data_IF_942282856645
#
_entry.id   IF_942282856645
#
_cell.length_a   1.000
_cell.length_b   1.000
_cell.length_c   1.000
_cell.angle_alpha   90.00
_cell.angle_beta   90.00
_cell.angle_gamma   90.00
#
_symmetry.space_group_name_H-M   'P 1'
#
loop_
_entity.id
_entity.type
_entity.pdbx_description
1 polymer ?
#
# COMPACT_ATOMS: atom_id res chain seq x y z
N UNK A 1 5.18 -8.23 -24.04
CA UNK A 1 4.28 -9.44 -22.96
C UNK A 1 3.46 -8.55 -21.97
N UNK A 2 2.36 -9.19 -22.12
CA UNK A 2 1.12 -8.75 -20.98
C UNK A 2 2.08 -8.37 -19.45
N UNK A 3 1.77 -7.39 -18.39
CA UNK A 3 1.88 -7.87 -16.93
C UNK A 3 1.35 -8.38 -16.49
N UNK A 4 1.87 -9.47 -15.12
CA UNK A 4 0.80 -10.42 -14.46
C UNK A 4 0.11 -9.04 -13.48
N UNK A 5 -1.42 -9.04 -13.12
CA UNK A 5 -2.27 -8.77 -12.36
C UNK A 5 -2.38 -9.24 -11.10
N UNK A 6 -2.37 -8.46 -9.81
CA UNK A 6 -2.25 -9.48 -8.36
C UNK A 6 -3.07 -8.72 -7.76
N UNK A 7 -3.45 -8.93 -6.92
CA UNK A 7 -3.95 -8.68 -5.69
C UNK A 7 -3.20 -9.06 -3.81
N UNK A 8 -2.81 -8.02 -3.46
CA UNK A 8 -2.40 -8.41 -1.76
C UNK A 8 -2.90 -7.61 -0.98
N UNK A 9 -3.52 -8.37 -0.11
CA UNK A 9 -4.64 -8.13 0.67
C UNK A 9 -3.55 -8.23 2.41
N UNK A 10 -3.43 -6.52 2.92
CA UNK A 10 -2.73 -6.33 4.08
C UNK A 10 -3.11 -5.92 5.30
N UNK A 11 -2.85 -6.57 6.07
CA UNK A 11 -4.01 -6.01 7.54
C UNK A 11 -2.73 -5.23 7.92
N UNK A 12 -2.95 -3.92 8.71
CA UNK A 12 -1.58 -3.00 9.37
C UNK A 12 -1.59 -3.71 10.50
N UNK A 13 -2.60 -4.40 11.44
CA UNK A 13 -2.06 -5.16 12.79
C UNK A 13 -1.41 -6.27 12.47
N UNK A 14 -0.83 -6.67 11.84
CA UNK A 14 -0.25 -7.66 11.26
C UNK A 14 0.98 -7.34 10.98
N UNK A 15 1.14 -6.22 10.07
CA UNK A 15 2.16 -5.97 9.02
C UNK A 15 3.06 -5.03 10.68
N UNK A 16 2.31 -3.93 11.26
CA UNK A 16 2.89 -3.30 12.24
C UNK A 16 1.92 -3.04 13.18
N UNK A 17 1.80 -3.47 14.07
CA UNK A 17 1.27 -3.53 15.69
C UNK A 17 1.16 -1.94 16.21
N UNK A 18 2.58 -1.64 16.35
CA UNK A 18 2.62 -0.07 16.80
C UNK A 18 2.00 0.90 16.23
N UNK A 19 2.42 0.99 14.45
CA UNK A 19 1.56 2.08 13.86
C UNK A 19 0.36 1.73 14.17
N UNK A 20 -1.00 0.27 14.23
CA UNK A 20 -2.15 0.27 15.01
C UNK A 20 -2.37 0.89 16.04
N UNK A 21 -1.37 1.01 17.05
CA UNK A 21 -1.72 1.09 18.18
C UNK A 21 -1.75 2.95 18.57
N UNK A 22 -0.85 2.89 17.64
CA UNK A 22 -0.38 4.48 17.19
C UNK A 22 -1.99 5.48 16.49
N UNK A 23 -2.70 4.34 15.67
CA UNK A 23 -3.34 4.59 14.78
C UNK A 23 -4.81 5.12 15.77
N UNK A 24 -4.91 3.79 17.00
CA UNK A 24 -6.42 4.01 17.94
C UNK A 24 -5.89 5.46 18.49
N UNK A 25 -4.84 5.36 19.25
CA UNK A 25 -4.21 6.28 19.95
C UNK A 25 -4.32 7.75 19.79
N UNK A 26 -4.15 7.96 18.67
CA UNK A 26 -3.74 9.19 18.18
C UNK A 26 -4.49 9.97 16.67
N UNK A 27 -5.49 9.07 16.20
CA UNK A 27 -6.34 9.19 15.05
C UNK A 27 -5.34 8.90 14.29
N UNK A 28 -4.02 8.78 14.00
CA UNK A 28 -2.74 9.31 12.81
C UNK A 28 -1.68 8.13 12.69
N UNK A 29 -1.49 7.76 11.61
CA UNK A 29 0.26 6.73 11.83
C UNK A 29 0.65 6.87 10.55
N UNK A 30 1.89 6.30 10.57
CA UNK A 30 2.43 6.12 9.05
C UNK A 30 3.43 4.41 9.21
N UNK A 31 2.68 3.81 8.23
CA UNK A 31 3.31 2.25 7.83
C UNK A 31 4.15 2.01 6.08
N UNK A 32 4.69 1.21 6.04
CA UNK A 32 5.35 0.90 4.66
C UNK A 32 5.16 0.05 4.43
N UNK A 33 5.06 -0.62 3.31
CA UNK A 33 4.95 -1.96 2.52
C UNK A 33 6.62 -1.88 1.60
N UNK A 34 7.20 -3.06 2.54
CA UNK A 34 8.50 -3.89 1.74
C UNK A 34 8.73 -4.31 0.18
N UNK A 35 9.63 -4.44 0.17
CA UNK A 35 9.77 -5.39 -0.92
C UNK A 35 10.12 -6.59 -0.33
N UNK A 36 10.04 -6.87 0.70
CA UNK A 36 10.15 -8.25 1.14
C UNK A 36 8.57 -8.98 1.48
N UNK A 37 8.04 -7.55 1.70
CA UNK A 37 6.51 -8.09 1.53
C UNK A 37 5.60 -9.06 0.81
N UNK A 38 6.18 -7.85 -0.81
CA UNK A 38 6.02 -8.72 -1.57
C UNK A 38 6.66 -10.17 -2.32
N UNK A 39 7.38 -10.09 -1.66
CA UNK A 39 8.84 -11.00 -2.46
C UNK A 39 8.32 -12.21 -1.53
N UNK A 40 7.90 -12.25 -0.42
CA UNK A 40 7.43 -13.82 0.35
C UNK A 40 6.39 -14.51 -0.52
N UNK A 41 5.57 -13.47 -1.02
CA UNK A 41 4.68 -13.98 -1.88
C UNK A 41 5.01 -14.63 -3.13
N UNK A 42 5.88 -14.01 -3.92
CA UNK A 42 6.50 -13.92 -5.35
C UNK A 42 7.61 -13.18 -5.55
N UNK A 43 8.55 -13.92 -4.95
CA UNK A 43 10.34 -13.50 -5.47
C UNK A 43 10.84 -13.76 -6.57
N UNK A 44 10.13 -13.82 -8.12
CA UNK A 44 10.14 -13.67 -9.21
C UNK A 44 10.41 -12.33 -9.98
N UNK A 45 8.92 -11.84 -9.27
CA UNK A 45 8.32 -10.60 -10.06
C UNK A 45 8.73 -9.27 -9.43
N UNK A 46 9.12 -8.20 -10.59
CA UNK A 46 9.55 -7.43 -10.52
C UNK A 46 8.51 -6.07 -11.04
N UNK A 47 9.23 -4.53 -11.09
CA UNK A 47 8.32 -3.65 -11.78
C UNK A 47 6.83 -3.55 -11.23
N UNK A 48 6.81 -3.65 -9.65
CA UNK A 48 5.48 -3.63 -9.20
C UNK A 48 4.85 -2.57 -9.38
N UNK A 49 3.57 -1.85 -9.97
CA UNK A 49 3.55 -0.92 -10.15
C UNK A 49 1.60 -0.90 -9.69
N UNK A 50 1.28 -0.30 -8.72
CA UNK A 50 -0.21 0.31 -8.42
C UNK A 50 -0.69 0.21 -9.71
N UNK A 51 -1.71 -0.36 -9.52
CA UNK A 51 -3.47 0.33 -10.45
C UNK A 51 -4.33 0.98 -9.42
N UNK A 52 -4.94 0.78 -8.10
CA UNK A 52 -5.60 0.96 -7.35
C UNK A 52 -5.26 0.62 -6.13
N UNK A 53 -5.85 1.39 -4.84
CA UNK A 53 -5.44 0.54 -3.55
C UNK A 53 -7.57 0.56 -2.98
N UNK A 54 -7.77 -0.45 -2.21
CA UNK A 54 -9.12 -0.12 -2.12
C UNK A 54 -8.68 -0.03 -0.49
N UNK A 55 -9.44 0.32 1.02
CA UNK A 55 -8.99 0.19 1.98
C UNK A 55 -10.95 -0.23 2.50
N UNK A 56 -10.63 -1.01 3.76
CA UNK A 56 -11.55 -1.77 4.45
C UNK A 56 -11.68 -1.64 5.86
N UNK A 57 -12.05 -0.86 6.40
CA UNK A 57 -12.19 -0.81 8.06
C UNK A 57 -13.05 -1.43 8.71
N UNK A 58 -12.56 -2.90 9.86
CA UNK A 58 -13.57 -3.27 10.35
C UNK A 58 -14.01 -2.85 11.65
N UNK A 59 -14.45 -2.06 11.71
CA UNK A 59 -15.67 -1.48 12.38
C UNK A 59 -16.81 -1.25 12.90
N UNK A 60 -17.24 -0.95 13.73
CA UNK A 60 -19.33 -0.79 14.17
C UNK A 60 -19.26 0.76 13.60
N UNK A 61 -20.05 1.03 12.65
CA UNK A 61 -20.33 2.25 12.09
C UNK A 61 -21.87 2.12 12.18
N UNK A 62 -22.43 3.65 12.80
CA UNK A 62 -23.93 3.21 12.91
C UNK A 62 -24.49 3.63 11.58
N UNK A 63 -26.28 4.17 11.57
CA UNK A 63 -27.06 4.10 10.60
C UNK A 63 -26.92 5.40 10.25
N UNK A 64 -25.96 5.50 8.66
CA UNK A 64 -26.30 7.01 8.08
C UNK A 64 -24.91 7.71 8.60
N UNK A 65 -23.96 6.94 9.66
CA UNK A 65 -22.53 7.83 10.05
C UNK A 65 -21.63 6.87 8.52
N UNK A 66 -20.75 8.37 8.70
CA UNK A 66 -19.64 7.85 7.47
C UNK A 66 -18.69 7.77 8.33
N UNK A 67 -17.25 7.04 7.58
CA UNK A 67 -15.78 7.35 8.59
C UNK A 67 -15.43 8.49 7.34
N UNK A 68 -14.40 9.16 8.27
CA UNK A 68 -13.47 10.22 8.21
C UNK A 68 -12.29 10.04 7.64
N UNK A 69 -11.30 9.38 6.75
CA UNK A 69 -10.10 8.95 6.86
C UNK A 69 -9.71 9.66 5.61
N UNK A 70 -8.40 9.70 5.47
CA UNK A 70 -7.63 10.01 4.18
C UNK A 70 -6.22 8.93 4.49
N UNK A 71 -5.71 8.50 3.27
CA UNK A 71 -4.34 7.82 3.01
C UNK A 71 -4.14 8.45 2.30
N UNK A 72 -2.55 8.67 1.91
CA UNK A 72 -1.44 9.64 1.48
C UNK A 72 -0.65 8.37 1.49
N UNK A 73 0.02 8.67 -0.04
CA UNK A 73 1.09 7.98 -0.36
C UNK A 73 2.21 9.09 -0.08
N UNK A 74 3.02 8.62 0.70
CA UNK A 74 4.07 9.44 1.11
C UNK A 74 5.51 8.91 0.27
N UNK A 75 5.65 7.93 -0.24
CA UNK A 75 6.71 8.02 -0.82
C UNK A 75 6.81 6.65 -1.84
N UNK A 76 6.73 6.44 -2.53
CA UNK A 76 7.23 4.85 -3.28
C UNK A 76 8.28 4.66 -4.31
N UNK A 77 8.59 3.34 -4.75
CA UNK A 77 9.88 2.86 -5.70
C UNK A 77 9.19 1.75 -6.43
N UNK A 78 10.12 1.96 -7.52
CA UNK A 78 9.80 0.63 -8.39
C UNK A 78 11.42 -0.01 -8.94
N UNK A 79 11.21 -1.51 -8.99
CA UNK A 79 12.34 -1.52 -9.52
C UNK A 79 12.17 -2.00 -11.06
N UNK A 80 13.05 -1.23 -11.64
CA UNK A 80 12.44 -1.38 -13.17
C UNK A 80 13.39 -2.86 -14.04
N UNK A 81 14.35 -3.63 -13.47
CA UNK A 81 14.94 -4.67 -13.96
C UNK A 81 14.91 -5.85 -12.93
N UNK A 82 15.02 -6.97 -13.04
CA UNK A 82 15.13 -7.80 -12.42
C UNK A 82 16.59 -7.95 -12.22
N UNK A 83 16.94 -7.83 -11.31
CA UNK A 83 18.23 -6.99 -10.17
C UNK A 83 18.03 -6.70 -9.10
N UNK A 84 19.26 -8.03 -8.86
CA UNK A 84 19.15 -8.53 -7.04
C UNK A 84 19.90 -7.42 -6.49
N UNK A 85 20.78 -6.72 -6.98
CA UNK A 85 21.23 -5.40 -6.22
C UNK A 85 20.32 -4.59 -6.39
N UNK A 86 19.10 -4.26 -7.19
CA UNK A 86 18.05 -3.47 -6.80
C UNK A 86 17.13 -4.16 -5.28
N UNK A 87 16.97 -5.17 -5.41
CA UNK A 87 16.12 -5.79 -4.58
C UNK A 87 17.14 -5.59 -2.97
N UNK A 88 18.29 -6.19 -2.93
CA UNK A 88 19.19 -5.87 -1.59
C UNK A 88 19.14 -4.21 -0.86
N UNK A 89 18.97 -3.42 -1.90
CA UNK A 89 18.82 -1.77 -1.94
C UNK A 89 17.34 -1.48 -1.12
N UNK A 90 16.96 -2.41 -1.63
CA UNK A 90 14.91 -1.97 -1.55
C UNK A 90 14.70 -2.82 -0.07
N UNK A 91 15.83 -3.49 0.39
CA UNK A 91 15.65 -4.37 1.99
C UNK A 91 16.34 -3.64 2.68
N UNK A 92 17.80 -3.12 2.50
CA UNK A 92 18.58 -2.30 3.68
C UNK A 92 19.24 -1.04 2.06
N UNK A 93 19.08 -0.12 2.29
CA UNK A 93 19.65 1.08 1.60
C UNK A 93 21.22 0.85 1.97
N UNK A 94 22.10 0.42 2.43
CA UNK A 94 23.02 0.69 2.91
C UNK A 94 24.24 -0.63 2.07
N UNK A 95 23.38 -1.65 1.34
CA UNK A 95 23.22 -3.19 0.46
C UNK A 95 23.09 -2.80 -0.96
N UNK A 96 23.94 -3.01 -2.05
CA UNK A 96 23.47 -3.39 -3.28
C UNK A 96 23.25 -1.73 -3.90
N UNK A 97 22.43 -1.36 -5.01
CA UNK A 97 22.88 -0.38 -6.11
C UNK A 97 21.10 -0.28 -6.36
N UNK A 98 20.75 1.28 -6.08
CA UNK A 98 19.77 2.12 -7.06
C UNK A 98 19.38 2.63 -8.07
N UNK A 99 20.65 1.79 -9.20
CA UNK A 99 21.08 1.83 -10.42
C UNK A 99 19.50 1.86 -11.71
N UNK A 100 19.06 0.66 -10.72
CA UNK A 100 17.56 0.22 -11.99
C UNK A 100 15.92 0.82 -10.63
N UNK A 101 16.25 1.59 -9.99
CA UNK A 101 15.10 2.13 -9.09
C UNK A 101 15.00 3.20 -9.17
N UNK A 102 13.49 3.57 -9.20
CA UNK A 102 12.85 4.85 -9.67
C UNK A 102 11.86 5.14 -8.24
N UNK A 103 12.48 6.36 -7.65
CA UNK A 103 11.60 6.68 -7.01
C UNK A 103 10.47 8.19 -6.74
N UNK A 104 9.29 7.90 -6.17
CA UNK A 104 8.12 8.95 -5.93
C UNK A 104 8.21 9.57 -7.69
N UNK A 105 7.70 8.74 -8.43
CA UNK A 105 7.12 9.08 -9.59
C UNK A 105 5.72 10.14 -9.75
N UNK A 106 5.06 9.85 -8.95
CA UNK A 106 3.92 10.65 -8.74
C UNK A 106 4.05 11.05 -6.85
N UNK A 107 3.85 12.24 -6.47
CA UNK A 107 4.69 12.45 -4.86
C UNK A 107 3.13 12.84 -4.55
N UNK A 108 2.69 12.28 -2.99
CA UNK A 108 1.84 12.93 -2.14
C UNK A 108 0.72 13.00 -2.93
N UNK A 109 0.29 11.73 -3.65
CA UNK A 109 -1.47 11.28 -3.82
C UNK A 109 -2.12 10.88 -2.56
N UNK A 110 -3.77 11.39 -2.64
CA UNK A 110 -4.14 10.62 -1.71
C UNK A 110 -5.89 10.79 -1.52
N UNK A 111 -5.86 9.99 -1.07
CA UNK A 111 -7.57 9.29 -1.16
C UNK A 111 -8.05 9.80 -0.10
N UNK A 112 -9.74 10.08 0.06
CA UNK A 112 -10.39 10.01 1.34
C UNK A 112 -11.39 8.94 1.48
N UNK A 113 -11.74 8.07 2.60
CA UNK A 113 -12.55 6.96 2.39
C UNK A 113 -14.00 7.17 3.29
N UNK A 114 -15.05 7.05 3.10
CA UNK A 114 -15.89 7.09 3.43
C UNK A 114 -17.37 6.60 3.86
N UNK A 115 -17.53 5.39 3.45
CA UNK A 115 -17.79 4.01 3.27
C UNK A 115 -16.56 2.65 4.29
N UNK A 116 -15.71 2.90 4.21
CA UNK A 116 -15.06 2.12 4.99
C UNK A 116 -14.99 0.75 4.27
N UNK A 117 -15.66 0.43 3.00
CA UNK A 117 -15.90 -1.00 2.93
C UNK A 117 -15.37 -1.05 1.32
N UNK A 118 -14.23 -1.88 1.00
CA UNK A 118 -13.89 -1.77 -0.16
C UNK A 118 -13.60 -0.51 -1.14
N UNK A 119 -13.24 0.45 -0.40
CA UNK A 119 -13.29 1.92 -0.71
C UNK A 119 -12.38 2.29 -1.24
N UNK A 120 -12.30 3.20 -2.39
CA UNK A 120 -10.90 3.17 -3.33
C UNK A 120 -11.19 4.61 -3.58
N UNK A 121 -11.62 5.40 -2.34
CA UNK A 121 -11.92 7.19 -2.31
C UNK A 121 -12.01 7.62 -4.23
N UNK A 122 -13.03 7.12 -4.36
CA UNK A 122 -13.92 7.21 -6.47
C UNK A 122 -15.11 6.61 -5.73
N UNK A 123 -15.85 7.14 -6.30
CA UNK A 123 -17.50 6.70 -6.20
C UNK A 123 -17.68 5.92 -7.42
N UNK A 124 -16.97 5.38 -7.96
CA UNK A 124 -17.50 4.44 -9.37
C UNK A 124 -15.39 3.97 -9.91
N UNK A 125 -15.05 2.64 -9.82
CA UNK A 125 -13.79 1.96 -10.13
C UNK A 125 -14.04 2.05 -11.86
N UNK A 126 -14.16 3.09 -12.54
CA UNK A 126 -13.95 2.91 -14.18
C UNK A 126 -12.61 2.75 -14.65
N UNK A 127 -12.27 1.58 -15.28
CA UNK A 127 -11.09 1.01 -15.79
C UNK A 127 -10.62 1.69 -17.52
N UNK A 128 -11.91 2.71 -17.83
CA UNK A 128 -12.22 2.91 -19.07
C UNK A 128 -12.06 4.60 -19.30
N UNK A 129 -12.04 5.09 -18.02
CA UNK A 129 -11.40 6.84 -17.71
C UNK A 129 -10.42 7.14 -18.63
N UNK A 130 -9.83 8.28 -19.13
CA UNK A 130 -9.00 8.62 -19.69
C UNK A 130 -7.97 8.93 -18.56
N UNK A 131 -8.23 9.69 -17.42
CA UNK A 131 -7.52 9.79 -16.06
C UNK A 131 -7.28 8.52 -15.43
N UNK A 132 -5.65 8.85 -15.13
CA UNK A 132 -5.38 7.73 -13.60
C UNK A 132 -6.49 7.58 -12.72
N UNK A 133 -6.00 6.07 -12.25
CA UNK A 133 -6.98 6.11 -10.98
C UNK A 133 -5.58 6.28 -9.52
N UNK A 134 -6.82 6.90 -8.89
CA UNK A 134 -5.06 7.02 -7.10
C UNK A 134 -4.47 6.25 -7.33
N UNK A 135 -3.36 6.22 -7.10
CA UNK A 135 -2.01 5.71 -7.18
C UNK A 135 -1.62 4.94 -7.90
N UNK A 136 -2.40 5.13 -9.54
CA UNK A 136 -1.99 4.50 -10.59
C UNK A 136 -0.74 4.54 -10.95
N UNK A 137 0.13 3.59 -11.49
CA UNK A 137 1.23 3.71 -11.85
C UNK A 137 2.00 3.67 -11.07
N UNK A 138 2.22 4.55 -9.72
CA UNK A 138 3.09 4.25 -8.14
C UNK A 138 3.67 2.96 -8.12
N UNK A 139 4.94 2.95 -7.00
CA UNK A 139 5.72 1.50 -6.54
C UNK A 139 4.84 0.98 -5.85
N UNK A 140 4.40 -0.58 -5.39
CA UNK A 140 3.85 -0.96 -4.69
C UNK A 140 4.84 -1.13 -3.66
N UNK A 141 6.24 -1.01 -3.39
CA UNK A 141 7.04 -0.49 -2.52
C UNK A 141 6.93 0.50 -1.89
N UNK A 142 6.32 1.42 -0.87
CA UNK A 142 5.66 2.70 -0.52
C UNK A 142 5.65 2.74 0.88
N UNK A 143 5.49 3.96 0.34
CA UNK A 143 5.46 4.67 2.88
C UNK A 143 3.61 5.35 2.17
N UNK A 144 3.31 5.60 3.80
CA UNK A 144 1.70 5.78 3.78
C UNK A 144 1.84 6.19 5.26
N UNK A 145 0.66 7.30 5.22
CA UNK A 145 0.49 7.99 5.77
C UNK A 145 -1.37 7.91 6.22
N UNK A 146 -2.03 7.26 7.13
CA UNK A 146 -3.51 7.39 7.47
C UNK A 146 -3.74 8.60 8.36
N UNK A 147 -4.41 9.05 8.33
CA UNK A 147 -5.37 10.34 8.98
C UNK A 147 -6.73 10.01 9.11
N UNK A 148 -7.03 10.60 10.81
CA UNK A 148 -8.80 10.37 11.07
C UNK A 148 -9.11 11.57 11.04
N UNK A 149 -9.32 12.88 10.73
CA UNK A 149 -9.57 14.07 11.09
C UNK A 149 -10.47 13.98 11.86
N UNK A 150 -10.46 15.38 12.88
CA UNK A 150 -11.07 15.68 14.08
C UNK A 150 -10.74 13.99 15.55
N UNK A 151 -9.82 13.12 15.44
CA UNK A 151 -10.19 12.16 15.71
C UNK A 151 -10.92 12.08 17.30
N UNK A 152 -10.65 13.12 17.85
CA UNK A 152 -10.81 13.66 19.22
C UNK A 152 -12.44 14.23 19.07
N UNK A 153 -13.66 14.13 18.34
CA UNK A 153 -14.54 14.02 18.15
C UNK A 153 -15.30 12.44 18.63
N UNK A 154 -16.27 13.20 19.08
CA UNK A 154 -17.33 11.63 19.48
C UNK A 154 -17.35 10.19 18.56
N UNK A 155 -17.59 10.85 17.41
CA UNK A 155 -17.78 10.34 16.32
C UNK A 155 -16.89 9.26 15.89
N UNK A 156 -15.72 10.03 15.54
CA UNK A 156 -14.62 9.31 15.25
C UNK A 156 -13.73 8.54 16.50
N UNK A 157 -14.12 9.03 17.77
CA UNK A 157 -13.59 8.51 18.84
C UNK A 157 -13.90 6.73 18.49
N UNK A 158 -15.67 6.95 18.76
CA UNK A 158 -15.92 5.73 18.35
C UNK A 158 -15.63 4.51 17.23
N UNK A 159 -15.47 5.28 15.91
CA UNK A 159 -14.78 4.47 15.08
C UNK A 159 -13.35 3.66 15.14
N UNK A 160 -12.78 5.04 15.64
CA UNK A 160 -11.36 4.64 15.95
C UNK A 160 -11.45 3.48 17.14
N UNK A 161 -12.50 3.51 18.19
CA UNK A 161 -12.45 2.54 19.43
C UNK A 161 -12.85 1.25 19.16
N UNK A 162 -13.72 0.66 18.25
CA UNK A 162 -14.12 -0.08 17.95
C UNK A 162 -13.51 -0.80 16.29
N UNK A 163 -12.49 0.14 15.68
CA UNK A 163 -11.71 -0.67 14.89
C UNK A 163 -10.84 -1.82 15.39
N UNK A 164 -11.13 -2.77 14.51
CA UNK A 164 -10.12 -4.27 14.68
C UNK A 164 -9.03 -4.13 14.12
N UNK A 165 -9.09 -3.76 12.47
CA UNK A 165 -7.93 -3.53 11.72
C UNK A 165 -8.38 -2.64 10.93
N UNK A 166 -6.81 -2.23 9.96
CA UNK A 166 -7.04 -1.46 8.95
C UNK A 166 -6.83 -2.57 7.26
N UNK A 167 -7.59 -2.63 6.63
CA UNK A 167 -7.33 -3.45 6.13
C UNK A 167 -6.65 -3.10 4.34
N UNK A 168 -5.83 -3.18 3.98
CA UNK A 168 -5.58 -2.61 2.59
C UNK A 168 -5.17 -3.56 1.68
N UNK A 169 -6.20 -3.43 0.42
CA UNK A 169 -5.91 -4.13 -0.62
C UNK A 169 -5.40 -3.65 -1.75
N UNK A 170 -3.42 -3.58 -1.92
CA UNK A 170 -3.34 -3.11 -2.60
C UNK A 170 -3.21 -3.96 -4.72
N UNK A 171 -4.17 -3.71 -6.03
CA UNK A 171 -4.23 -4.10 -6.82
C UNK A 171 -2.87 -3.52 -7.40
N UNK A 172 -2.31 -4.61 -8.38
CA UNK A 172 -0.84 -4.07 -8.91
C UNK A 172 -0.19 -5.09 -9.93
N UNK A 173 0.68 -4.67 -10.39
CA UNK A 173 0.84 -4.76 -11.87
C UNK A 173 2.65 -5.14 -11.59
N UNK A 174 3.00 -6.43 -12.31
CA UNK A 174 4.26 -6.94 -12.29
C UNK A 174 4.81 -7.88 -13.33
N UNK A 175 5.95 -7.83 -13.86
CA UNK A 175 6.65 -8.82 -14.52
C UNK A 175 7.62 -9.68 -13.40
N UNK A 176 7.88 -10.69 -14.72
CA UNK A 176 8.58 -12.24 -14.26
C UNK A 176 10.15 -12.01 -14.22
N UNK A 177 10.91 -12.17 -13.71
CA UNK A 177 12.11 -12.03 -13.89
C UNK A 177 13.05 -12.92 -13.94
N UNK A 178 12.34 -14.33 -14.32
CA UNK A 178 13.14 -15.39 -14.84
C UNK A 178 13.36 -16.44 -13.40
N UNK A 179 13.66 -17.61 -13.57
CA UNK A 179 14.08 -18.55 -12.57
C UNK A 179 15.33 -18.00 -11.39
N UNK A 180 16.22 -17.63 -12.62
CA UNK A 180 17.52 -17.39 -11.76
C UNK A 180 17.62 -16.04 -11.14
N UNK A 181 16.71 -15.08 -11.25
CA UNK A 181 16.46 -13.80 -10.44
C UNK A 181 15.13 -14.59 -9.37
N UNK A 182 14.71 -15.37 -9.58
CA UNK A 182 13.63 -15.93 -8.36
C UNK A 182 14.67 -16.16 -6.84
N UNK A 183 15.11 -17.39 -8.02
CA UNK A 183 16.16 -17.79 -6.82
C UNK A 183 17.05 -17.40 -5.78
N UNK A 184 17.86 -15.92 -6.69
CA UNK A 184 18.42 -15.10 -6.22
C UNK A 184 17.76 -14.38 -5.14
N UNK A 185 16.44 -13.94 -5.51
CA UNK A 185 15.54 -13.51 -4.37
C UNK A 185 15.02 -14.36 -2.93
N UNK A 186 14.71 -15.42 -3.24
CA UNK A 186 14.63 -16.33 -2.48
C UNK A 186 16.04 -16.53 -0.99
N UNK A 187 17.04 -16.49 -1.59
CA UNK A 187 18.33 -16.39 -0.61
C UNK A 187 18.23 -15.02 0.13
N UNK A 188 17.64 -13.92 -0.65
CA UNK A 188 17.60 -12.57 0.40
C UNK A 188 16.28 -12.41 1.29
N UNK A 189 15.50 -13.42 1.66
CA UNK A 189 14.19 -13.47 2.74
C UNK A 189 14.43 -14.12 3.91
#
# INVERSE_FOLDING_TARGET
TRRLELTKTISLKKLDSSAFDDLKANGTTQFSLSESLFDNDYPGHYLRQIKFVTISLPTLVGPYQDVKMTLVQSGSRILLKADINGVNYLNDSTTGSASNIITNLRASEEIAVSSGLNDSGMFVLNFGDERYLPFEGTGAISSWQIDFPNANSDEQQAILQNLSDVIIQVHYTARNGGSTFKQAVMNTL
#
